data_IF_556396885767
#
_entry.id   IF_556396885767
#
_cell.length_a   1.000
_cell.length_b   1.000
_cell.length_c   1.000
_cell.angle_alpha   90.00
_cell.angle_beta   90.00
_cell.angle_gamma   90.00
#
_symmetry.space_group_name_H-M   'P 1'
#
loop_
_entity.id
_entity.type
_entity.pdbx_description
1 polymer ?
#
# COMPACT_ATOMS: atom_id res chain seq x y z
N UNK A 1 3.01 11.65 23.65
CA UNK A 1 3.89 13.04 22.65
C UNK A 1 4.38 12.01 21.81
N UNK A 2 4.13 12.52 20.51
CA UNK A 2 4.60 11.79 19.48
C UNK A 2 5.94 12.07 18.52
N UNK A 3 7.24 11.89 18.67
CA UNK A 3 8.56 11.96 17.99
C UNK A 3 8.61 11.37 16.67
N UNK A 4 8.94 12.51 15.69
CA UNK A 4 8.88 12.10 14.41
C UNK A 4 10.65 11.88 14.27
N UNK A 5 10.82 10.45 13.75
CA UNK A 5 12.67 10.23 13.48
C UNK A 5 12.56 10.59 11.46
N UNK A 6 14.06 10.39 11.47
CA UNK A 6 14.14 10.28 10.30
C UNK A 6 14.88 9.13 10.16
N UNK A 7 14.53 7.87 8.92
CA UNK A 7 15.16 6.60 8.55
C UNK A 7 13.81 5.44 9.01
N UNK A 8 12.73 5.82 9.59
CA UNK A 8 11.90 5.02 9.68
C UNK A 8 10.58 4.76 8.98
N UNK A 9 10.88 3.34 9.04
CA UNK A 9 9.12 2.83 9.31
C UNK A 9 8.21 3.59 10.04
N UNK A 10 6.94 3.73 9.89
CA UNK A 10 5.50 4.69 10.49
C UNK A 10 4.52 3.16 10.20
N UNK A 11 4.35 2.95 11.12
CA UNK A 11 3.36 1.84 11.65
C UNK A 11 1.86 2.60 12.58
N UNK A 12 0.67 2.21 11.56
CA UNK A 12 -0.11 2.74 12.69
C UNK A 12 -0.72 1.48 13.09
N UNK A 13 -0.63 0.29 14.26
CA UNK A 13 -0.61 -0.77 13.90
C UNK A 13 -1.91 -0.68 14.93
N UNK A 14 -3.06 -1.63 13.88
CA UNK A 14 -3.58 -2.90 14.88
C UNK A 14 -3.84 -3.44 13.38
N UNK A 15 -3.42 -4.63 13.85
CA UNK A 15 -3.96 -6.55 13.49
C UNK A 15 -3.87 -6.52 11.72
N UNK A 16 -3.31 -5.64 11.17
CA UNK A 16 -3.03 -6.38 9.77
C UNK A 16 -2.41 -5.49 8.27
N UNK A 17 -1.77 -3.85 8.64
CA UNK A 17 -1.77 -3.27 7.63
C UNK A 17 -0.71 -1.93 8.56
N UNK A 18 0.78 -1.81 7.88
CA UNK A 18 1.75 -0.76 7.67
C UNK A 18 1.64 0.09 6.26
N UNK A 19 1.47 1.45 6.39
CA UNK A 19 2.08 2.57 5.99
C UNK A 19 3.64 3.20 6.06
N UNK A 20 4.78 2.70 5.34
CA UNK A 20 5.83 2.91 6.02
C UNK A 20 6.44 3.42 5.45
N UNK A 21 7.73 4.68 5.63
CA UNK A 21 8.47 5.66 4.65
C UNK A 21 9.86 4.80 4.85
N UNK A 22 10.61 5.17 3.84
CA UNK A 22 11.95 4.65 3.70
C UNK A 22 12.86 6.37 3.33
N UNK A 23 14.09 6.05 3.99
CA UNK A 23 14.74 7.23 3.31
C UNK A 23 15.39 7.17 1.96
N UNK A 24 14.72 7.99 1.43
CA UNK A 24 14.72 7.90 -0.80
C UNK A 24 13.91 9.16 -0.69
N UNK A 25 14.12 9.95 -1.91
CA UNK A 25 13.04 10.68 -2.42
C UNK A 25 12.88 10.29 -3.70
N UNK A 26 13.30 9.60 -4.27
CA UNK A 26 13.11 9.22 -5.74
C UNK A 26 11.51 9.11 -6.12
N UNK A 27 11.03 9.42 -7.01
CA UNK A 27 9.65 8.40 -7.87
C UNK A 27 10.24 7.20 -8.53
N UNK A 28 8.95 6.57 -7.94
CA UNK A 28 9.12 4.74 -8.63
C UNK A 28 8.93 5.01 -10.28
N UNK A 29 9.72 4.10 -10.58
CA UNK A 29 8.52 3.68 -12.03
C UNK A 29 7.84 3.78 -12.18
N UNK A 30 6.54 4.24 -13.17
CA UNK A 30 5.61 3.76 -13.59
C UNK A 30 5.29 2.76 -14.12
N UNK A 31 4.98 0.84 -13.53
CA UNK A 31 4.77 0.04 -14.15
C UNK A 31 3.91 -0.08 -15.06
N UNK A 32 3.30 1.28 -16.38
CA UNK A 32 2.93 1.40 -17.18
C UNK A 32 2.53 0.52 -18.44
N UNK A 33 3.41 -0.19 -18.59
CA UNK A 33 3.60 -1.32 -19.93
C UNK A 33 2.76 -2.70 -19.21
N UNK A 34 3.41 -3.16 -18.17
CA UNK A 34 2.58 -3.91 -17.23
C UNK A 34 1.05 -3.85 -16.77
N UNK A 35 0.88 -2.65 -16.83
CA UNK A 35 -0.52 -2.56 -16.52
C UNK A 35 -1.59 -2.28 -17.88
N UNK A 36 -0.97 -2.06 -19.03
CA UNK A 36 -1.31 -1.87 -20.27
C UNK A 36 -1.74 -3.50 -20.79
N UNK A 37 -0.81 -3.91 -20.64
CA UNK A 37 -0.32 -5.52 -21.42
C UNK A 37 -1.58 -6.50 -20.56
N UNK A 38 -1.62 -6.14 -19.07
CA UNK A 38 -2.18 -7.51 -18.38
C UNK A 38 -3.71 -6.73 -17.59
N UNK A 39 -3.59 -5.84 -17.39
CA UNK A 39 -5.05 -5.09 -16.74
C UNK A 39 -6.42 -4.43 -17.55
N UNK A 40 -5.56 -3.33 -18.64
CA UNK A 40 -6.50 -2.74 -19.19
C UNK A 40 -7.06 -2.82 -20.57
N UNK A 41 -8.00 -3.12 -20.79
CA UNK A 41 -8.54 -3.85 -22.12
C UNK A 41 -8.29 -2.91 -23.46
N UNK A 42 -8.70 -3.28 -24.55
CA UNK A 42 -8.51 -2.75 -26.07
C UNK A 42 -9.45 -1.42 -26.04
N UNK A 43 -10.26 -1.01 -24.77
CA UNK A 43 -11.16 0.19 -24.86
C UNK A 43 -10.49 1.19 -24.04
N UNK A 44 -9.39 0.47 -22.95
CA UNK A 44 -9.00 1.20 -21.99
C UNK A 44 -9.18 1.81 -21.25
N UNK A 45 -9.69 0.57 -20.66
CA UNK A 45 -10.32 0.34 -19.15
C UNK A 45 -10.17 -1.07 -18.54
N UNK A 46 -9.24 -0.40 -16.94
CA UNK A 46 -8.76 -1.33 -15.98
C UNK A 46 -9.63 -2.27 -15.67
N UNK A 47 -9.39 -3.29 -15.44
CA UNK A 47 -10.62 -4.52 -15.03
C UNK A 47 -9.92 -4.86 -13.84
N UNK A 48 -10.96 -4.30 -12.54
CA UNK A 48 -10.19 -4.02 -11.37
C UNK A 48 -11.20 -5.33 -10.47
N UNK A 49 -12.64 -5.81 -11.33
CA UNK A 49 -13.44 -6.80 -10.72
C UNK A 49 -12.62 -8.38 -10.99
N UNK A 50 -11.52 -8.44 -11.92
CA UNK A 50 -10.73 -9.60 -11.93
C UNK A 50 -9.58 -9.64 -10.88
N UNK A 51 -9.49 -8.51 -10.52
CA UNK A 51 -8.59 -8.69 -9.50
C UNK A 51 -8.96 -9.06 -8.01
N UNK A 52 -7.91 -9.99 -7.03
CA UNK A 52 -8.16 -9.82 -6.25
C UNK A 52 -7.81 -8.40 -4.67
N UNK A 53 -8.61 -7.75 -4.96
CA UNK A 53 -7.69 -6.26 -4.34
C UNK A 53 -8.23 -6.69 -2.50
N UNK A 54 -8.43 -7.99 -2.28
CA UNK A 54 -8.41 -7.43 -0.44
C UNK A 54 -7.09 -8.15 -0.11
N UNK A 55 -6.85 -7.17 1.36
CA UNK A 55 -5.63 -6.65 1.46
C UNK A 55 -5.53 -7.52 2.97
N UNK A 56 -6.94 -7.73 3.93
CA UNK A 56 -6.88 -7.35 5.30
C UNK A 56 -6.16 -9.01 6.27
N UNK A 57 -6.07 -9.77 5.65
CA UNK A 57 -5.58 -11.32 6.31
C UNK A 57 -4.63 -12.42 6.06
N UNK A 58 -4.00 -11.87 4.70
CA UNK A 58 -3.45 -13.02 4.17
C UNK A 58 -3.87 -13.25 2.56
N UNK A 59 -2.19 -12.90 1.50
CA UNK A 59 -1.72 -13.52 2.23
C UNK A 59 -0.56 -12.28 2.65
N UNK A 60 0.83 -12.06 2.92
CA UNK A 60 1.73 -10.95 3.16
C UNK A 60 2.47 -10.62 1.68
N UNK A 61 2.24 -8.92 1.92
CA UNK A 61 2.06 -8.47 0.61
C UNK A 61 3.16 -7.16 0.76
N UNK A 62 4.21 -7.12 0.07
CA UNK A 62 5.20 -5.60 0.00
C UNK A 62 4.29 -4.74 -1.37
N UNK A 63 3.54 -3.79 -0.91
CA UNK A 63 2.91 -2.98 -2.23
C UNK A 63 3.56 -1.85 -2.20
N UNK A 64 4.56 -1.52 -3.29
CA UNK A 64 5.81 -0.78 -3.74
C UNK A 64 5.48 0.06 -5.37
N UNK A 65 4.91 -0.52 -5.66
CA UNK A 65 5.18 -0.18 -7.18
C UNK A 65 4.01 0.50 -7.32
N UNK A 66 3.60 1.57 -8.69
CA UNK A 66 2.70 2.24 -8.68
C UNK A 66 1.08 1.58 -8.56
N UNK A 67 1.32 0.96 -9.62
CA UNK A 67 -0.18 -0.51 -9.62
C UNK A 67 -0.87 -0.98 -8.07
N UNK A 68 0.60 -1.37 -7.96
CA UNK A 68 -0.05 -2.17 -6.02
C UNK A 68 -0.96 -0.67 -5.56
N UNK A 69 0.30 -0.02 -5.45
CA UNK A 69 -0.38 1.33 -4.41
C UNK A 69 -1.95 1.88 -4.86
N UNK A 70 -2.08 1.81 -6.19
CA UNK A 70 -3.37 2.36 -6.76
C UNK A 70 -4.35 1.51 -6.42
N UNK A 71 -4.23 0.30 -6.24
CA UNK A 71 -5.47 -0.86 -6.49
C UNK A 71 -5.32 -0.51 -4.41
N UNK A 72 -4.46 -0.98 -3.40
CA UNK A 72 -4.68 -0.45 -2.33
C UNK A 72 -5.31 1.00 -1.41
N UNK A 73 -4.89 1.81 -2.33
CA UNK A 73 -5.70 3.05 -2.38
C UNK A 73 -7.34 2.94 -2.73
N UNK A 74 -7.20 2.41 -3.77
CA UNK A 74 -8.95 2.07 -4.21
C UNK A 74 -9.80 0.77 -3.16
N UNK A 75 -9.03 0.02 -2.44
CA UNK A 75 -9.91 -0.77 -1.33
C UNK A 75 -9.35 -0.20 0.05
N UNK A 76 -9.18 1.19 0.20
CA UNK A 76 -8.99 2.15 1.26
C UNK A 76 -10.23 3.41 0.60
N UNK A 77 -11.20 3.00 -0.47
CA UNK A 77 -12.00 4.16 -0.96
C UNK A 77 -11.22 5.53 -1.12
N UNK A 78 -10.34 5.89 -1.70
CA UNK A 78 -9.50 6.88 -1.87
C UNK A 78 -10.28 7.75 -3.03
N UNK A 79 -10.55 9.31 -3.02
CA UNK A 79 -11.16 9.61 -4.30
C UNK A 79 -9.97 10.45 -4.70
N UNK A 80 -10.03 10.41 -6.44
CA UNK A 80 -8.74 10.81 -6.84
C UNK A 80 -8.14 9.83 -7.19
N UNK A 81 -8.06 9.21 -6.83
CA UNK A 81 -6.99 7.55 -7.46
C UNK A 81 -7.33 7.97 -9.13
N UNK A 82 -8.48 8.00 -9.89
CA UNK A 82 -8.62 7.84 -11.30
C UNK A 82 -7.32 8.91 -11.84
N UNK A 83 -7.68 10.04 -11.31
CA UNK A 83 -7.38 11.41 -12.50
C UNK A 83 -5.51 11.24 -12.00
N UNK A 84 -5.00 10.79 -10.88
CA UNK A 84 -3.97 10.56 -10.91
C UNK A 84 -3.20 9.08 -11.93
N UNK A 85 -4.20 8.03 -11.79
CA UNK A 85 -4.02 7.65 -12.56
C UNK A 85 -3.81 7.98 -14.40
N UNK A 86 -5.11 8.27 -15.06
CA UNK A 86 -5.24 9.12 -16.05
C UNK A 86 -3.77 10.03 -16.37
N UNK A 87 -3.10 11.19 -14.92
CA UNK A 87 -2.41 12.16 -15.80
C UNK A 87 -0.83 11.04 -15.62
N UNK A 88 -0.83 9.49 -15.42
CA UNK A 88 0.66 8.84 -15.19
C UNK A 88 -0.01 8.28 -16.75
N UNK A 89 -0.63 7.49 -17.04
CA UNK A 89 -1.43 6.72 -17.57
C UNK A 89 -2.71 6.71 -18.64
N UNK A 90 -1.90 7.83 -19.02
CA UNK A 90 -3.92 8.33 -20.38
C UNK A 90 -4.04 7.39 -21.29
N UNK A 91 -3.93 6.30 -21.46
CA UNK A 91 -4.35 5.61 -22.27
C UNK A 91 -5.25 4.67 -21.24
N UNK A 92 -4.89 4.61 -19.98
CA UNK A 92 -6.11 4.14 -19.17
C UNK A 92 -7.18 5.15 -18.80
N UNK A 93 -8.57 5.06 -19.94
CA UNK A 93 -9.80 5.81 -19.63
C UNK A 93 -10.10 6.00 -18.24
N UNK A 94 -10.20 4.63 -17.87
CA UNK A 94 -11.27 4.34 -16.74
C UNK A 94 -11.22 3.21 -16.14
N UNK A 95 -12.20 2.38 -15.22
CA UNK A 95 -11.81 2.05 -14.42
C UNK A 95 -13.54 0.99 -14.28
N UNK A 96 -13.13 -0.50 -14.61
CA UNK A 96 -14.02 -1.32 -14.13
C UNK A 96 -14.17 -2.27 -13.01
N UNK A 97 -15.41 -1.89 -11.89
CA UNK A 97 -15.27 -2.56 -10.65
C UNK A 97 -16.71 -2.42 -10.37
N UNK A 98 -16.63 -3.69 -9.46
CA UNK A 98 -18.19 -4.09 -8.80
C UNK A 98 -18.16 -3.49 -7.43
N UNK A 99 -19.12 -2.73 -7.27
CA UNK A 99 -19.53 -1.89 -6.13
C UNK A 99 -19.48 -2.75 -4.94
N UNK A 100 -19.70 -3.99 -5.11
CA UNK A 100 -20.47 -5.45 -4.69
C UNK A 100 -19.16 -5.94 -4.36
N UNK A 101 -17.98 -5.98 -4.80
CA UNK A 101 -16.28 -6.23 -4.74
C UNK A 101 -15.64 -5.46 -4.42
N UNK A 102 -16.09 -4.26 -3.68
CA UNK A 102 -15.20 -3.28 -3.23
C UNK A 102 -13.94 -3.95 -2.33
N UNK A 103 -12.49 -4.15 -2.65
CA UNK A 103 -11.43 -4.34 -2.23
C UNK A 103 -11.71 -4.55 -0.70
N UNK A 104 -10.88 -5.31 0.17
CA UNK A 104 -11.13 -5.46 1.21
C UNK A 104 -10.13 -4.94 2.21
N UNK A 105 -10.00 -4.08 2.87
CA UNK A 105 -8.76 -3.86 3.89
C UNK A 105 -9.44 -3.54 5.50
N UNK A 106 -9.10 -4.56 6.68
CA UNK A 106 -9.61 -4.27 7.84
C UNK A 106 -10.14 -2.62 8.80
N UNK A 107 -9.02 -2.03 8.22
CA UNK A 107 -8.85 -0.71 8.62
C UNK A 107 -8.78 0.46 7.79
N UNK A 108 -9.12 1.52 6.86
CA UNK A 108 -9.22 1.95 6.01
C UNK A 108 -8.11 3.30 6.41
N UNK A 109 -6.92 3.28 6.65
CA UNK A 109 -5.92 3.60 7.31
C UNK A 109 -4.93 4.65 6.06
N UNK A 110 -5.23 4.95 4.70
CA UNK A 110 -4.35 5.64 3.85
C UNK A 110 -4.79 7.21 3.86
N UNK A 111 -6.32 7.25 4.19
CA UNK A 111 -6.77 8.55 4.18
C UNK A 111 -6.26 9.45 5.50
N UNK A 112 -6.50 8.92 6.93
CA UNK A 112 -6.11 9.29 8.20
C UNK A 112 -4.37 9.59 7.93
N UNK A 113 -3.87 8.97 7.22
CA UNK A 113 -2.09 9.05 7.39
C UNK A 113 -1.87 10.07 6.63
N UNK A 114 -2.42 9.98 5.46
CA UNK A 114 -1.98 11.23 4.47
C UNK A 114 -2.31 12.66 5.15
N UNK A 115 -3.15 12.86 5.61
CA UNK A 115 -4.22 14.06 6.71
C UNK A 115 -2.74 14.01 7.58
N UNK A 116 -2.90 12.92 8.48
CA UNK A 116 -1.70 13.12 9.22
C UNK A 116 0.07 13.55 9.18
N UNK A 117 0.13 13.25 8.21
CA UNK A 117 1.60 13.33 7.98
C UNK A 117 1.62 14.62 6.30
N UNK A 118 0.50 15.03 6.17
CA UNK A 118 0.76 16.45 5.08
C UNK A 118 1.34 15.51 3.64
N UNK A 119 0.72 14.52 3.40
CA UNK A 119 1.42 13.89 2.21
C UNK A 119 0.33 13.58 1.15
N UNK A 120 0.48 14.55 -0.34
CA UNK A 120 -0.71 14.14 -1.01
C UNK A 120 -0.88 12.56 -1.44
N UNK A 121 -2.26 12.41 -2.21
CA UNK A 121 -2.07 11.06 -2.65
C UNK A 121 -1.27 10.79 -4.04
N UNK A 122 -1.00 11.94 -4.50
CA UNK A 122 -0.18 11.91 -5.84
C UNK A 122 1.17 11.36 -4.97
N UNK A 123 1.97 12.11 -3.95
CA UNK A 123 2.56 12.05 -3.45
C UNK A 123 3.75 10.66 -3.07
N UNK A 124 2.40 9.95 -2.00
CA UNK A 124 1.99 8.31 -1.96
C UNK A 124 2.12 7.47 -3.00
N UNK A 125 1.61 7.83 -4.24
CA UNK A 125 1.34 6.92 -5.69
C UNK A 125 2.57 6.83 -5.90
N UNK A 126 3.37 7.72 -6.20
CA UNK A 126 4.27 7.53 -7.03
C UNK A 126 5.91 7.77 -6.25
N UNK A 127 5.90 8.15 -5.33
CA UNK A 127 7.04 8.72 -4.85
C UNK A 127 7.65 7.03 -3.94
N UNK A 128 9.12 6.60 -4.42
CA UNK A 128 9.31 5.33 -3.91
C UNK A 128 9.50 4.77 -2.85
N UNK A 129 9.25 6.17 -1.91
CA UNK A 129 9.55 6.52 -0.11
C UNK A 129 8.22 6.10 0.25
N UNK A 130 7.34 6.03 0.19
CA UNK A 130 6.05 5.05 0.43
C UNK A 130 5.78 3.43 -0.28
N UNK A 131 5.41 2.79 0.61
CA UNK A 131 5.40 1.61 0.62
C UNK A 131 4.25 0.74 1.41
N UNK A 132 3.47 0.11 1.19
CA UNK A 132 2.62 -0.41 2.45
C UNK A 132 3.16 -2.35 2.86
N UNK A 133 3.12 -2.77 3.65
CA UNK A 133 3.42 -3.81 4.17
C UNK A 133 1.55 -4.47 4.60
N UNK A 134 1.29 -5.71 4.04
CA UNK A 134 -0.14 -5.97 4.77
C UNK A 134 0.89 -7.20 5.13
N UNK A 135 0.11 -7.90 6.19
CA UNK A 135 0.79 -8.71 7.11
C UNK A 135 -0.16 -8.92 7.99
N UNK A 136 -1.41 -10.02 8.34
CA UNK A 136 -1.95 -10.25 8.95
C UNK A 136 -1.93 -11.20 10.06
N UNK A 137 -2.84 -10.70 10.85
CA UNK A 137 -2.32 -11.66 12.64
C UNK A 137 -2.09 -13.28 12.47
N UNK A 138 -2.68 -13.68 11.62
CA UNK A 138 -2.76 -14.95 11.34
C UNK A 138 -1.05 -15.51 10.89
N UNK A 139 -0.03 -15.08 10.26
CA UNK A 139 0.92 -15.23 9.68
C UNK A 139 2.27 -15.21 9.95
N UNK A 140 1.99 -13.72 10.71
CA UNK A 140 3.27 -13.13 12.21
C UNK A 140 4.36 -13.04 10.64
N UNK A 141 4.54 -13.12 9.25
CA UNK A 141 5.86 -12.85 8.81
C UNK A 141 6.59 -12.13 8.60
N UNK A 142 6.02 -10.86 8.84
CA UNK A 142 6.68 -9.50 9.61
C UNK A 142 7.62 -9.68 10.88
N UNK A 143 7.10 -10.08 11.84
CA UNK A 143 7.67 -10.64 13.39
C UNK A 143 8.74 -11.42 12.95
N UNK A 144 8.67 -12.61 12.22
CA UNK A 144 9.43 -14.11 11.66
C UNK A 144 11.31 -13.37 10.69
N UNK A 145 10.43 -12.27 9.81
CA UNK A 145 11.56 -11.22 9.25
C UNK A 145 12.69 -10.65 10.35
N UNK A 146 11.81 -10.21 11.11
CA UNK A 146 12.66 -9.62 12.65
C UNK A 146 13.34 -10.58 13.64
N UNK A 147 12.48 -11.84 13.86
CA UNK A 147 13.20 -12.38 14.47
C UNK A 147 14.27 -13.36 14.04
N UNK A 148 14.12 -13.20 12.84
CA UNK A 148 15.39 -13.87 12.00
C UNK A 148 16.59 -13.45 11.48
N UNK A 149 16.22 -11.75 12.22
CA UNK A 149 17.75 -10.70 11.94
C UNK A 149 17.58 -10.27 10.27
N UNK A 150 16.33 -10.70 9.58
CA UNK A 150 16.33 -10.30 7.80
C UNK A 150 16.28 -8.90 7.84
N UNK A 151 15.59 -8.61 9.56
CA UNK A 151 15.11 -6.99 9.20
C UNK A 151 15.38 -6.58 10.35
N UNK A 152 16.09 -5.53 10.43
CA UNK A 152 16.15 -4.84 12.08
C UNK A 152 14.93 -4.26 13.01
N UNK A 153 14.76 -5.10 14.31
CA UNK A 153 13.87 -4.34 15.10
C UNK A 153 13.97 -3.15 15.31
N UNK A 154 15.00 -1.84 15.19
CA UNK A 154 14.76 -0.64 15.01
C UNK A 154 13.74 -0.09 13.94
N UNK A 155 13.67 -1.04 12.72
CA UNK A 155 12.57 -0.61 11.56
C UNK A 155 11.31 -1.19 12.11
N UNK A 156 10.60 -1.45 13.39
CA UNK A 156 9.15 -1.66 13.47
C UNK A 156 9.12 -1.05 14.95
N UNK A 157 8.45 0.39 14.95
CA UNK A 157 8.42 1.03 16.17
C UNK A 157 6.81 0.67 17.00
N UNK A 158 6.19 -0.25 16.29
CA UNK A 158 4.75 -0.51 16.55
C UNK A 158 4.80 -2.26 16.95
N UNK A 159 5.59 -2.79 17.15
CA UNK A 159 6.19 -4.19 17.38
C UNK A 159 6.28 -4.67 18.90
N UNK A 160 5.75 -4.37 19.72
CA UNK A 160 5.96 -5.10 20.97
C UNK A 160 7.11 -6.02 21.47
N UNK A 161 7.55 -6.21 22.54
CA UNK A 161 8.64 -7.35 22.50
C UNK A 161 7.84 -8.75 22.87
N UNK A 162 6.53 -8.26 23.56
CA UNK A 162 5.23 -9.67 23.49
C UNK A 162 5.20 -10.39 22.25
N UNK A 163 5.14 -9.42 20.98
CA UNK A 163 4.86 -9.50 19.78
C UNK A 163 5.63 -10.73 19.13
N UNK A 164 6.67 -10.20 19.89
CA UNK A 164 8.04 -10.98 19.10
C UNK A 164 8.65 -12.25 20.07
N UNK A 165 8.02 -12.60 21.36
CA UNK A 165 8.04 -14.08 21.82
C UNK A 165 7.29 -14.80 21.96
N UNK A 166 6.38 -15.31 20.66
CA UNK A 166 6.01 -16.77 20.21
C UNK A 166 6.62 -16.56 18.78
#
# INVERSE_FOLDING_TARGET
>A
MFTIRSGVFETNSSSSHSICIRNSNNNISIDKDYILENYVNGKGIWKIEDLDITYGRSPFRYLSKFSEKVLYALANNISGVEDIVKKYIPECKGFEYDDKCFGYVDDRIVEPFLKKNNITLEEFLTQEKYFVICDGDEYYIFADMIRSGLISSDVAHDYTEDDLED
#
